data_IF_687336875803
#
_entry.id   IF_687336875803
#
_cell.length_a   1.000
_cell.length_b   1.000
_cell.length_c   1.000
_cell.angle_alpha   90.00
_cell.angle_beta   90.00
_cell.angle_gamma   90.00
#
_symmetry.space_group_name_H-M   'P 1'
#
loop_
_entity.id
_entity.type
_entity.pdbx_description
1 polymer ?
#
# COMPACT_ATOMS: atom_id res chain seq x y z
N UNK A 1 -11.66 1.98 5.58
CA UNK A 1 -10.56 1.15 6.71
C UNK A 1 -10.94 0.27 7.22
N UNK A 2 -12.00 -0.56 7.93
CA UNK A 2 -12.37 -1.97 8.75
C UNK A 2 -11.89 -2.99 7.88
N UNK A 3 -12.69 -3.27 6.67
CA UNK A 3 -12.65 -4.57 5.73
C UNK A 3 -11.98 -4.45 4.64
N UNK A 4 -10.69 -4.54 4.47
CA UNK A 4 -9.89 -4.37 3.32
C UNK A 4 -10.18 -5.96 2.47
N UNK A 5 -10.44 -6.82 3.42
CA UNK A 5 -10.51 -8.32 2.91
C UNK A 5 -11.72 -8.57 3.23
N UNK A 6 -12.43 -10.29 2.68
CA UNK A 6 -13.60 -10.73 2.84
C UNK A 6 -12.91 -11.59 4.29
N UNK A 7 -13.44 -11.57 5.36
CA UNK A 7 -12.85 -11.97 6.93
C UNK A 7 -13.13 -13.27 6.45
N UNK A 8 -14.59 -13.61 6.09
CA UNK A 8 -15.26 -15.28 5.98
C UNK A 8 -14.60 -16.10 5.18
N UNK A 9 -13.50 -15.71 4.13
CA UNK A 9 -12.89 -16.41 3.13
C UNK A 9 -11.34 -16.94 3.73
N UNK A 10 -10.86 -17.88 3.17
CA UNK A 10 -9.93 -17.63 3.10
C UNK A 10 -9.11 -16.88 2.95
N UNK A 11 -7.43 -16.86 2.84
CA UNK A 11 -6.32 -16.20 2.31
C UNK A 11 -6.17 -16.28 1.09
N UNK A 12 -6.23 -17.39 0.56
CA UNK A 12 -6.53 -18.18 -0.70
C UNK A 12 -7.44 -17.92 -2.03
N UNK A 13 -8.67 -17.55 -1.47
CA UNK A 13 -10.10 -17.05 -1.58
C UNK A 13 -10.14 -15.95 -1.45
N UNK A 14 -9.16 -15.12 -1.10
CA UNK A 14 -9.53 -13.30 -0.84
C UNK A 14 -8.68 -12.87 -2.00
N UNK A 15 -7.27 -13.38 -2.54
CA UNK A 15 -6.57 -13.55 -3.65
C UNK A 15 -7.17 -13.94 -4.97
N UNK A 16 -7.92 -15.14 -5.02
CA UNK A 16 -8.85 -15.74 -6.12
C UNK A 16 -9.69 -14.59 -6.26
N UNK A 17 -10.49 -13.54 -5.28
CA UNK A 17 -11.64 -12.62 -5.61
C UNK A 17 -10.71 -11.47 -6.42
N UNK A 18 -9.37 -11.40 -5.71
CA UNK A 18 -8.68 -10.42 -6.48
C UNK A 18 -8.18 -10.20 -8.15
N UNK A 19 -8.59 -11.61 -8.56
CA UNK A 19 -8.49 -12.21 -10.24
C UNK A 19 -9.82 -12.29 -10.41
N UNK A 20 -11.22 -12.57 -10.16
CA UNK A 20 -12.17 -12.97 -10.88
C UNK A 20 -12.59 -13.12 -12.18
N UNK A 21 -12.30 -11.89 -12.62
CA UNK A 21 -12.29 -12.02 -14.15
C UNK A 21 -10.99 -12.46 -15.03
N UNK A 22 -10.22 -12.79 -14.51
CA UNK A 22 -8.83 -13.02 -15.23
C UNK A 22 -8.83 -14.90 -15.26
N UNK A 23 -8.36 -14.78 -16.67
CA UNK A 23 -8.25 -16.73 -17.06
C UNK A 23 -7.14 -17.57 -15.61
N UNK A 24 -7.06 -18.73 -15.18
CA UNK A 24 -6.83 -19.67 -14.59
C UNK A 24 -4.93 -19.29 -14.66
N UNK A 25 -4.49 -19.52 -15.72
CA UNK A 25 -3.14 -19.37 -16.01
C UNK A 25 -3.02 -17.84 -15.09
N UNK A 26 -3.49 -16.19 -15.85
CA UNK A 26 -3.30 -15.37 -15.32
C UNK A 26 -3.36 -15.24 -13.58
N UNK A 27 -4.02 -15.95 -13.18
CA UNK A 27 -4.39 -16.02 -11.68
C UNK A 27 -3.40 -16.63 -10.53
N UNK A 28 -3.24 -18.04 -11.71
CA UNK A 28 -2.27 -18.67 -10.69
C UNK A 28 -0.60 -17.50 -10.74
N UNK A 29 -0.25 -17.15 -11.63
CA UNK A 29 0.76 -16.15 -11.81
C UNK A 29 0.97 -14.85 -11.00
N UNK A 30 -0.84 -14.71 -11.27
CA UNK A 30 -0.72 -13.29 -10.11
C UNK A 30 -0.68 -13.63 -8.81
N UNK A 31 -1.18 -15.18 -8.01
CA UNK A 31 -0.84 -15.47 -6.84
C UNK A 31 0.19 -15.78 -6.20
N UNK A 32 1.47 -16.18 -7.34
CA UNK A 32 2.70 -16.64 -7.30
C UNK A 32 3.46 -15.11 -6.82
N UNK A 33 3.10 -13.97 -7.71
CA UNK A 33 4.05 -13.00 -7.56
C UNK A 33 3.32 -12.07 -6.13
N UNK A 34 2.06 -12.56 -5.90
CA UNK A 34 1.76 -11.53 -4.70
C UNK A 34 2.62 -12.39 -3.08
N UNK A 35 2.42 -14.00 -3.69
CA UNK A 35 3.36 -14.73 -2.37
C UNK A 35 4.78 -13.96 -2.59
N UNK A 36 5.33 -14.05 -3.67
CA UNK A 36 6.73 -13.60 -3.50
C UNK A 36 7.10 -12.01 -3.09
N UNK A 37 6.28 -11.29 -2.86
CA UNK A 37 5.68 -10.13 -2.51
C UNK A 37 5.98 -10.00 -0.96
N UNK A 38 5.01 -10.83 -0.70
CA UNK A 38 4.28 -11.14 0.50
C UNK A 38 4.83 -12.83 0.87
N UNK A 39 5.48 -13.13 1.41
CA UNK A 39 6.08 -14.16 1.86
C UNK A 39 5.32 -15.14 3.12
N UNK A 40 4.89 -14.55 3.89
CA UNK A 40 4.33 -14.95 5.55
C UNK A 40 2.69 -15.11 5.09
N UNK A 41 2.05 -14.51 3.58
CA UNK A 41 1.40 -14.68 3.02
C UNK A 41 0.82 -16.82 2.34
N UNK A 42 1.45 -17.44 2.30
CA UNK A 42 2.02 -18.44 1.55
C UNK A 42 1.77 -19.68 2.64
N UNK A 43 2.59 -19.18 3.59
CA UNK A 43 2.04 -20.55 5.07
C UNK A 43 0.39 -19.99 5.55
N UNK A 44 0.05 -19.34 5.20
CA UNK A 44 -1.50 -18.97 5.74
C UNK A 44 -2.79 -18.88 4.35
N UNK A 45 -2.52 -19.92 3.69
CA UNK A 45 -3.05 -20.08 2.60
C UNK A 45 -4.55 -19.93 2.88
N UNK A 46 -4.72 -21.54 3.62
CA UNK A 46 -5.76 -22.04 4.33
C UNK A 46 -6.43 -21.37 5.42
N UNK A 47 -5.81 -20.23 6.27
CA UNK A 47 -6.30 -19.71 6.80
C UNK A 47 -7.00 -18.75 6.69
N UNK A 48 -8.46 -19.07 7.55
CA UNK A 48 -9.49 -17.27 7.49
C UNK A 48 -8.94 -15.96 7.53
N UNK A 49 -8.99 -14.96 6.71
CA UNK A 49 -8.47 -13.87 7.19
C UNK A 49 -9.00 -13.33 7.96
N UNK A 50 -10.20 -13.45 8.83
CA UNK A 50 -10.38 -13.11 10.33
C UNK A 50 -9.35 -13.19 11.15
N UNK A 51 -8.78 -14.11 11.40
CA UNK A 51 -7.44 -14.65 11.81
C UNK A 51 -6.33 -13.57 11.81
N UNK A 52 -6.33 -13.76 10.43
CA UNK A 52 -4.90 -12.82 10.22
C UNK A 52 -4.33 -11.42 11.52
N UNK A 53 -3.18 -11.10 11.65
CA UNK A 53 -2.94 -9.93 12.22
C UNK A 53 -3.07 -8.32 11.49
N UNK A 54 -3.81 -7.58 11.77
CA UNK A 54 -3.96 -5.95 11.19
C UNK A 54 -2.34 -6.14 10.10
N UNK A 55 -1.58 -6.25 10.21
CA UNK A 55 -0.36 -5.94 9.47
C UNK A 55 -0.41 -7.10 8.22
N UNK A 56 -0.98 -8.62 8.48
CA UNK A 56 -1.15 -9.41 7.85
C UNK A 56 -2.43 -8.96 6.90
N UNK A 57 -3.22 -8.89 7.36
CA UNK A 57 -4.59 -8.30 6.69
C UNK A 57 -4.61 -7.25 5.50
N UNK A 58 -3.91 -6.21 6.15
CA UNK A 58 -2.77 -5.23 5.08
C UNK A 58 -2.40 -5.52 4.10
N UNK A 59 -1.19 -6.61 3.73
CA UNK A 59 -0.43 -7.01 2.81
C UNK A 59 -0.94 -8.18 2.23
N UNK A 60 -2.56 -9.04 2.76
CA UNK A 60 -3.32 -9.51 1.88
C UNK A 60 -4.20 -8.60 1.09
N UNK A 61 -4.86 -7.30 1.21
CA UNK A 61 -5.13 -6.03 1.15
C UNK A 61 -4.47 -6.08 -0.30
N UNK A 62 -3.32 -5.66 -0.01
CA UNK A 62 -2.72 -4.61 -1.20
C UNK A 62 -2.15 -6.02 -2.33
N UNK A 63 -2.01 -7.32 -1.66
CA UNK A 63 -2.27 -8.34 -2.54
C UNK A 63 -3.31 -8.77 -3.99
N UNK A 64 -4.33 -8.92 -3.13
CA UNK A 64 -5.19 -9.02 -3.82
C UNK A 64 -5.65 -7.72 -4.89
N UNK A 65 -5.17 -6.21 -4.66
CA UNK A 65 -5.01 -5.61 -5.61
C UNK A 65 -4.41 -5.79 -7.13
N UNK A 66 -3.27 -6.23 -6.69
CA UNK A 66 -2.30 -6.40 -7.43
C UNK A 66 -2.26 -8.23 -8.35
N UNK A 67 -3.49 -9.08 -8.22
CA UNK A 67 -3.49 -9.97 -8.77
C UNK A 67 -3.89 -9.78 -10.18
N UNK A 68 -4.77 -8.57 -10.45
CA UNK A 68 -5.06 -7.98 -11.77
C UNK A 68 -3.62 -7.53 -12.88
N UNK A 69 -2.66 -7.26 -12.04
CA UNK A 69 -1.47 -6.82 -12.48
C UNK A 69 -1.38 -5.14 -13.25
N UNK A 70 -2.24 -4.60 -11.95
CA UNK A 70 -2.13 -3.25 -12.46
C UNK A 70 -1.10 -2.53 -12.85
N UNK A 71 -0.96 -1.17 -13.64
CA UNK A 71 -0.18 -0.39 -13.77
C UNK A 71 0.17 0.70 -13.11
N UNK A 72 -0.98 0.83 -12.33
CA UNK A 72 -1.35 2.01 -11.66
C UNK A 72 -2.07 1.42 -10.10
N UNK A 73 -1.48 1.85 -8.79
CA UNK A 73 -1.90 1.28 -7.82
C UNK A 73 -2.34 2.23 -6.62
N UNK A 74 -3.35 2.53 -5.93
CA UNK A 74 -3.75 3.59 -5.17
C UNK A 74 -4.06 3.08 -3.40
N UNK A 75 -3.11 3.69 -2.64
CA UNK A 75 -2.70 3.26 -1.40
C UNK A 75 -3.63 4.44 -0.67
N UNK A 76 -4.32 4.43 0.10
CA UNK A 76 -5.01 5.19 1.35
C UNK A 76 -4.97 4.86 2.36
N UNK A 77 -3.41 5.61 3.09
CA UNK A 77 -2.95 5.00 4.44
C UNK A 77 -2.94 3.45 4.92
N UNK A 78 -1.87 3.17 4.19
CA UNK A 78 -1.76 1.57 4.18
C UNK A 78 -0.82 1.13 5.19
N UNK A 79 -0.10 2.43 5.93
CA UNK A 79 0.33 2.00 7.21
C UNK A 79 0.08 2.38 8.21
N UNK A 80 -1.38 2.98 8.40
CA UNK A 80 -2.19 3.08 9.39
C UNK A 80 -2.43 2.11 10.49
N UNK A 81 -2.17 2.76 11.85
CA UNK A 81 -2.17 1.84 12.83
C UNK A 81 -2.03 0.16 13.35
N UNK A 82 -0.28 0.02 12.36
CA UNK A 82 0.53 -1.17 11.91
C UNK A 82 0.99 -0.71 12.92
N UNK A 83 1.88 -1.94 13.31
CA UNK A 83 3.55 -1.84 14.31
C UNK A 83 4.85 -1.06 13.20
N UNK A 84 5.76 -0.57 13.93
CA UNK A 84 6.64 -0.21 12.86
C UNK A 84 7.27 -0.86 12.07
N UNK A 85 7.54 -2.10 12.64
CA UNK A 85 8.12 -4.05 11.20
C UNK A 85 6.92 -3.60 10.48
N UNK A 86 5.55 -3.82 10.21
CA UNK A 86 4.78 -4.02 9.53
C UNK A 86 4.92 -2.51 8.55
N UNK A 87 5.01 -1.45 9.14
CA UNK A 87 4.96 0.09 8.47
C UNK A 87 5.99 -0.40 7.41
N UNK A 88 7.45 -0.61 7.83
CA UNK A 88 8.81 -0.70 6.71
C UNK A 88 8.69 -1.80 6.03
N UNK A 89 7.52 -3.50 6.12
CA UNK A 89 7.69 -3.67 5.07
C UNK A 89 7.10 -3.43 4.23
N UNK A 90 5.40 -2.59 4.22
CA UNK A 90 4.78 -2.51 3.77
C UNK A 90 5.28 -1.33 2.24
N UNK A 91 6.40 -0.42 3.32
CA UNK A 91 6.98 0.63 2.28
C UNK A 91 8.02 0.10 1.71
N UNK A 92 8.63 -0.87 2.03
CA UNK A 92 9.83 -1.77 0.95
C UNK A 92 9.40 -2.45 0.00
N UNK A 93 8.29 -2.91 0.08
CA UNK A 93 7.60 -3.48 -0.67
C UNK A 93 6.64 -3.19 -1.82
N UNK A 94 6.39 -1.73 -1.55
CA UNK A 94 5.92 -0.25 -2.46
C UNK A 94 7.33 0.04 -3.21
N UNK A 95 8.32 0.18 -2.58
CA UNK A 95 9.71 0.28 -3.51
C UNK A 95 9.72 -0.69 -4.79
N UNK A 96 9.70 -1.71 -4.21
CA UNK A 96 9.57 -3.05 -5.49
C UNK A 96 8.80 -2.71 -6.44
N UNK A 97 7.64 -2.66 -6.30
CA UNK A 97 6.44 -2.10 -6.86
C UNK A 97 6.82 -1.42 -7.84
N UNK A 98 7.63 -0.22 -7.55
CA UNK A 98 8.06 0.78 -8.60
C UNK A 98 9.30 0.51 -9.70
N UNK A 99 10.20 -0.88 -8.65
CA UNK A 99 11.33 -1.02 -9.66
C UNK A 99 10.67 -1.71 -10.66
N UNK A 100 9.06 -2.53 -10.89
CA UNK A 100 8.09 -3.50 -11.30
C UNK A 100 7.87 -2.54 -12.37
N UNK A 101 7.52 -1.21 -12.27
CA UNK A 101 7.10 -0.44 -13.23
C UNK A 101 5.69 -0.26 -12.64
N UNK A 102 5.32 -0.27 -11.87
CA UNK A 102 3.94 -0.03 -11.45
C UNK A 102 4.08 1.22 -10.66
N UNK A 103 3.28 2.77 -11.21
CA UNK A 103 3.20 3.92 -10.46
C UNK A 103 1.81 3.66 -9.50
N UNK A 104 2.62 3.96 -8.20
CA UNK A 104 1.70 4.40 -7.14
C UNK A 104 1.43 5.58 -6.51
N UNK A 105 0.32 6.28 -6.30
CA UNK A 105 -0.28 6.79 -5.37
C UNK A 105 -0.35 6.48 -3.87
N UNK A 106 0.37 7.07 -2.98
CA UNK A 106 0.52 7.06 -1.78
C UNK A 106 -0.12 8.22 -1.20
N UNK A 107 -1.54 7.93 -0.61
CA UNK A 107 -1.82 8.94 1.02
C UNK A 107 -1.89 8.12 2.05
N UNK A 108 -0.80 9.33 2.70
CA UNK A 108 -0.12 8.99 4.24
C UNK A 108 -0.38 10.34 5.03
N UNK A 109 -0.57 9.93 6.34
CA UNK A 109 -0.51 10.97 7.80
C UNK A 109 1.20 11.13 7.54
N UNK A 110 2.06 9.74 7.86
CA UNK A 110 3.15 9.85 8.01
C UNK A 110 3.92 10.50 6.86
N UNK A 111 3.62 11.56 6.70
CA UNK A 111 4.28 12.44 5.71
C UNK A 111 5.96 12.54 5.63
N UNK A 112 6.98 11.91 6.38
CA UNK A 112 8.60 11.96 6.19
C UNK A 112 8.15 10.85 5.52
N UNK A 113 7.99 9.99 6.32
CA UNK A 113 7.78 7.83 6.08
C UNK A 113 7.53 8.01 4.64
N UNK A 114 6.46 8.02 4.35
CA UNK A 114 5.50 8.32 2.68
C UNK A 114 6.61 9.18 1.74
N UNK A 115 7.08 10.13 2.09
CA UNK A 115 8.09 11.31 1.16
C UNK A 115 9.68 10.51 0.88
N UNK A 116 10.10 9.91 1.92
CA UNK A 116 11.47 8.91 2.24
C UNK A 116 11.61 8.14 0.87
N UNK A 117 9.94 7.78 0.84
CA UNK A 117 9.58 6.34 -0.35
C UNK A 117 9.43 6.68 -2.00
N UNK A 118 8.77 7.86 -2.49
CA UNK A 118 8.32 9.02 -3.20
C UNK A 118 9.26 9.76 -4.26
N UNK A 119 8.88 9.90 -5.50
CA UNK A 119 9.53 10.60 -5.99
C UNK A 119 8.67 12.22 -5.77
N UNK A 120 7.49 12.58 -5.56
CA UNK A 120 7.03 13.25 -5.54
C UNK A 120 5.91 13.38 -4.33
N UNK A 121 5.83 14.63 -3.59
CA UNK A 121 4.94 15.25 -3.11
C UNK A 121 3.69 16.35 -2.93
N UNK A 122 2.60 15.79 -2.21
CA UNK A 122 1.61 16.72 -2.21
C UNK A 122 1.22 17.22 -0.86
N UNK A 123 0.94 18.38 -0.63
CA UNK A 123 0.41 18.62 0.63
C UNK A 123 -0.74 19.41 0.76
N UNK A 124 -2.05 18.54 1.31
CA UNK A 124 -3.20 19.00 1.49
C UNK A 124 -3.28 19.61 2.51
N UNK A 125 -4.37 20.67 2.48
CA UNK A 125 -4.28 21.37 3.68
C UNK A 125 -5.95 22.12 3.58
N UNK A 126 -6.83 21.77 4.35
CA UNK A 126 -8.12 22.60 3.94
C UNK A 126 -8.90 21.97 2.59
N UNK A 127 -9.00 20.90 2.19
CA UNK A 127 -9.17 20.19 0.90
C UNK A 127 -8.38 20.87 -0.38
N UNK A 128 -7.37 21.62 -0.02
CA UNK A 128 -6.76 22.44 -0.72
C UNK A 128 -5.10 21.59 -1.44
N UNK A 129 -4.67 21.59 -2.44
CA UNK A 129 -2.96 21.39 -2.82
C UNK A 129 -2.22 22.62 -2.38
N UNK A 130 -1.72 23.12 -1.34
CA UNK A 130 -1.18 24.02 -0.59
C UNK A 130 0.72 23.70 -1.37
N UNK A 131 1.10 22.92 -1.42
CA UNK A 131 2.43 22.52 -2.00
C UNK A 131 2.61 21.22 -2.65
N UNK A 132 3.82 21.30 -3.05
CA UNK A 132 3.77 20.33 -4.38
C UNK A 132 5.24 20.18 -5.14
N UNK A 133 6.53 18.93 -5.05
CA UNK A 133 7.53 19.76 -5.50
C UNK A 133 8.02 18.05 -5.04
N UNK A 134 9.26 17.97 -5.79
CA UNK A 134 9.84 16.92 -5.78
C UNK A 134 10.22 16.19 -4.38
N UNK A 135 9.94 15.07 -3.86
CA UNK A 135 9.74 14.27 -2.46
C UNK A 135 11.11 14.83 -1.71
N UNK A 136 12.07 15.02 -2.24
CA UNK A 136 13.26 15.61 -1.31
C UNK A 136 13.37 16.55 -1.23
N UNK A 137 12.97 17.43 -1.83
CA UNK A 137 13.00 19.25 -1.87
C UNK A 137 12.09 19.48 -0.47
N UNK A 138 10.97 18.45 -0.36
CA UNK A 138 9.78 18.81 0.39
C UNK A 138 10.37 18.41 1.98
N UNK A 139 11.33 17.01 1.92
CA UNK A 139 11.95 16.67 3.31
C UNK A 139 12.50 17.83 3.57
N UNK A 140 13.29 18.23 3.00
CA UNK A 140 14.64 19.19 3.09
C UNK A 140 14.19 20.88 3.54
N UNK A 141 12.69 20.94 3.50
CA UNK A 141 11.98 22.13 3.99
C UNK A 141 11.93 22.60 5.19
N UNK A 142 13.02 23.73 5.48
CA UNK A 142 12.57 23.75 7.40
C UNK A 142 11.51 24.19 7.66
N UNK A 143 10.35 24.55 6.49
CA UNK A 143 9.33 25.08 6.42
C UNK A 143 8.09 24.38 7.13
N UNK A 144 8.23 22.71 6.52
CA UNK A 144 7.04 22.09 6.29
C UNK A 144 6.47 21.96 7.05
N UNK A 145 6.62 21.91 7.98
CA UNK A 145 5.45 22.06 9.23
C UNK A 145 4.45 23.11 9.44
N UNK A 146 4.63 24.19 8.68
CA UNK A 146 3.93 25.17 8.46
C UNK A 146 2.63 25.00 7.55
N UNK A 147 2.99 24.52 5.98
CA UNK A 147 2.22 23.98 5.63
C UNK A 147 1.42 22.75 6.15
N UNK A 148 1.92 21.81 6.80
CA UNK A 148 0.52 20.30 7.02
C UNK A 148 0.10 21.09 8.20
N UNK A 149 0.17 22.35 9.29
CA UNK A 149 -0.45 23.38 10.21
C UNK A 149 -1.33 24.58 9.02
N UNK A 150 -1.25 24.18 7.94
CA UNK A 150 -2.24 25.38 7.15
C UNK A 150 -1.63 27.03 7.33
N UNK A 151 -0.57 26.74 8.20
CA UNK A 151 -0.04 28.55 8.28
C UNK A 151 0.24 28.93 6.96
N UNK A 152 0.41 28.33 5.92
CA UNK A 152 1.41 29.28 4.75
C UNK A 152 0.07 28.54 3.83
N UNK A 153 0.24 29.46 2.73
CA UNK A 153 -0.80 28.86 1.40
C UNK A 153 0.01 29.02 0.28
#
# INVERSE_FOLDING_TARGET
QVDNVFPSLSVLENLQMGGIKLPASKLSTGIQRACHMFPDLEFRMNDLAASLSGGERQMLAISRALISGPDFLMLDEPTAALSPRYQQEILTNIDKLRDDGISVLLVEQNARLSLEKSDRGYIFAGGKVVYTGEAKTIIDDPNIGDYFLGLKE
#
